data_IF_536063286127
#
_entry.id   IF_536063286127
#
_cell.length_a   1.000
_cell.length_b   1.000
_cell.length_c   1.000
_cell.angle_alpha   90.00
_cell.angle_beta   90.00
_cell.angle_gamma   90.00
#
_symmetry.space_group_name_H-M   'P 1'
#
loop_
_entity.id
_entity.type
_entity.pdbx_description
1 polymer ?
#
# COMPACT_ATOMS: atom_id res chain seq x y z
N UNK A 1 -14.68 5.55 -13.11
CA UNK A 1 -14.25 3.98 -12.82
C UNK A 1 -15.98 3.35 -13.11
N UNK A 2 -16.11 2.72 -13.47
CA UNK A 2 -17.15 1.59 -12.91
C UNK A 2 -16.96 0.07 -13.65
N UNK A 3 -17.05 -0.49 -12.54
CA UNK A 3 -17.14 -2.03 -11.88
C UNK A 3 -16.66 -2.03 -10.82
N UNK A 4 -17.28 -3.52 -10.27
CA UNK A 4 -17.07 -4.00 -9.06
C UNK A 4 -15.36 -4.27 -9.14
N UNK A 5 -14.76 -4.39 -7.86
CA UNK A 5 -13.54 -5.04 -7.82
C UNK A 5 -13.87 -6.09 -7.72
N UNK A 6 -13.28 -7.04 -8.38
CA UNK A 6 -12.77 -8.01 -8.46
C UNK A 6 -11.77 -9.05 -7.69
N UNK A 7 -11.08 -8.36 -7.79
CA UNK A 7 -10.06 -8.66 -6.63
C UNK A 7 -8.30 -8.09 -6.04
N UNK A 8 -8.37 -7.84 -4.80
CA UNK A 8 -7.12 -7.32 -4.88
C UNK A 8 -6.19 -7.94 -4.13
N UNK A 9 -4.91 -8.01 -4.77
CA UNK A 9 -3.25 -8.77 -4.59
C UNK A 9 -2.25 -7.67 -3.88
N UNK A 10 -1.92 -8.73 -2.59
CA UNK A 10 -0.59 -8.29 -2.08
C UNK A 10 0.24 -8.69 -2.44
N UNK A 11 1.23 -8.21 -3.23
CA UNK A 11 2.23 -8.67 -3.88
C UNK A 11 3.37 -9.41 -3.22
N UNK A 12 3.31 -9.19 -1.55
CA UNK A 12 4.31 -9.46 -0.70
C UNK A 12 3.51 -11.41 -0.19
N UNK A 13 2.13 -11.44 -0.18
CA UNK A 13 1.96 -12.66 0.17
C UNK A 13 1.89 -14.01 -0.84
N UNK A 14 2.54 -13.38 -2.22
CA UNK A 14 2.49 -14.21 -3.26
C UNK A 14 3.91 -14.36 -3.22
N UNK A 15 4.93 -14.12 -2.10
CA UNK A 15 6.07 -14.50 -2.10
C UNK A 15 6.23 -15.57 -0.68
N UNK A 16 6.37 -16.72 -0.68
CA UNK A 16 6.12 -18.01 -0.13
C UNK A 16 7.03 -17.74 1.11
N UNK A 17 7.21 -16.57 2.33
CA UNK A 17 8.46 -16.83 3.03
C UNK A 17 7.13 -16.34 4.07
N UNK A 18 7.18 -16.58 5.47
CA UNK A 18 6.19 -16.15 6.73
C UNK A 18 6.22 -14.79 6.72
N UNK A 19 4.97 -14.01 6.20
CA UNK A 19 4.92 -12.40 5.91
C UNK A 19 5.33 -12.00 7.86
N UNK A 20 5.92 -11.56 7.65
CA UNK A 20 5.84 -9.96 8.62
C UNK A 20 4.81 -8.68 8.50
N UNK A 21 3.92 -9.23 8.50
CA UNK A 21 2.84 -7.82 8.28
C UNK A 21 2.78 -6.63 9.07
N UNK A 22 3.65 -6.95 10.19
CA UNK A 22 3.81 -5.86 11.37
C UNK A 22 5.42 -4.86 10.22
N UNK A 23 6.29 -5.38 9.23
CA UNK A 23 7.04 -5.05 8.57
C UNK A 23 7.23 -4.55 6.94
N UNK A 24 6.07 -4.66 6.82
CA UNK A 24 5.92 -4.47 5.32
C UNK A 24 5.19 -3.32 4.27
N UNK A 25 6.21 -3.08 3.69
CA UNK A 25 5.97 -2.42 2.57
C UNK A 25 5.33 -3.01 1.34
N UNK A 26 4.20 -2.93 0.73
CA UNK A 26 4.15 -4.16 -0.49
C UNK A 26 3.28 -3.17 -1.30
N UNK A 27 3.20 -3.02 -2.59
CA UNK A 27 2.46 -3.10 -3.98
C UNK A 27 1.12 -3.49 -3.46
N UNK A 28 0.06 -3.24 -3.19
CA UNK A 28 -1.75 -3.74 -3.40
C UNK A 28 -2.02 -2.96 -4.84
N UNK A 29 -2.35 -3.97 -5.36
CA UNK A 29 -2.86 -4.40 -6.71
C UNK A 29 -4.47 -4.43 -7.01
N UNK A 30 -4.75 -3.12 -7.58
CA UNK A 30 -7.06 -3.85 -7.82
C UNK A 30 -6.75 -4.07 -8.96
N UNK A 31 -7.99 -4.95 -9.56
CA UNK A 31 -8.37 -5.40 -10.43
C UNK A 31 -9.75 -5.81 -10.67
N UNK A 32 -10.21 -4.68 -11.62
CA UNK A 32 -11.79 -4.39 -11.67
C UNK A 32 -12.29 -5.45 -12.12
N UNK A 33 -13.34 -5.84 -12.58
CA UNK A 33 -14.27 -6.93 -13.43
C UNK A 33 -13.93 -6.54 -14.60
N UNK A 34 -13.77 -5.21 -15.41
CA UNK A 34 -13.38 -4.48 -16.81
C UNK A 34 -12.32 -5.25 -17.29
N UNK A 35 -11.44 -5.47 -16.58
CA UNK A 35 -9.94 -6.13 -16.61
C UNK A 35 -9.00 -4.78 -16.52
N UNK A 36 -9.76 -3.61 -15.91
CA UNK A 36 -8.61 -2.77 -15.43
C UNK A 36 -7.31 -2.97 -14.15
N UNK A 37 -6.59 -2.78 -14.30
CA UNK A 37 -5.51 -3.04 -12.67
C UNK A 37 -5.13 -1.82 -12.59
N UNK A 38 -5.30 -1.50 -11.40
CA UNK A 38 -4.34 -0.41 -10.60
C UNK A 38 -3.42 -1.24 -9.53
N UNK A 39 -2.39 -0.31 -9.00
CA UNK A 39 -1.52 -0.57 -7.82
C UNK A 39 -0.78 0.76 -7.00
N UNK A 40 -0.84 1.06 -6.20
CA UNK A 40 -0.54 1.81 -4.92
C UNK A 40 0.43 0.66 -4.08
N UNK A 41 1.30 1.62 -3.66
CA UNK A 41 2.59 1.12 -2.80
C UNK A 41 1.87 1.40 -1.03
N UNK A 42 1.66 0.64 -0.28
CA UNK A 42 1.53 0.37 0.84
C UNK A 42 2.19 0.23 2.22
N UNK A 43 2.20 0.82 3.18
CA UNK A 43 3.54 0.87 4.45
C UNK A 43 2.41 0.84 5.26
N UNK A 44 2.36 -0.55 6.50
CA UNK A 44 2.70 -0.32 7.78
C UNK A 44 2.83 1.02 8.63
N UNK A 45 2.55 1.04 9.74
CA UNK A 45 2.96 1.98 10.64
C UNK A 45 4.04 1.65 11.43
N UNK A 46 4.27 0.14 11.65
CA UNK A 46 5.66 -0.04 12.08
C UNK A 46 6.87 -0.32 10.86
N UNK A 47 5.99 -0.54 9.91
CA UNK A 47 7.86 -0.14 8.80
C UNK A 47 7.93 1.20 8.81
N UNK A 48 7.14 2.02 8.75
CA UNK A 48 6.93 3.57 8.84
C UNK A 48 8.01 3.95 9.84
N UNK A 49 7.62 3.63 11.11
CA UNK A 49 8.20 3.54 12.56
C UNK A 49 9.74 3.11 12.32
N UNK A 50 9.71 2.11 11.19
CA UNK A 50 11.34 1.80 11.49
C UNK A 50 12.34 2.55 10.19
N UNK A 51 11.40 3.01 9.36
CA UNK A 51 12.54 4.02 8.26
C UNK A 51 12.41 5.30 8.95
N UNK A 52 11.73 6.06 9.90
CA UNK A 52 11.98 7.12 10.71
C UNK A 52 13.09 6.90 11.75
N UNK A 53 13.09 5.80 12.77
CA UNK A 53 14.06 5.69 13.53
C UNK A 53 15.45 5.25 12.88
N UNK A 54 15.61 4.73 11.61
CA UNK A 54 16.62 4.15 11.08
C UNK A 54 17.56 5.87 10.16
N UNK A 55 16.45 6.79 10.05
CA UNK A 55 16.94 8.00 9.47
C UNK A 55 17.41 8.99 11.10
N UNK A 56 17.29 8.89 12.24
CA UNK A 56 17.57 9.28 13.24
C UNK A 56 18.88 9.25 13.79
N UNK A 57 19.22 7.55 13.18
CA UNK A 57 20.54 6.46 13.50
C UNK A 57 21.63 6.77 12.61
N UNK A 58 21.25 7.46 11.65
CA UNK A 58 22.10 7.88 10.50
C UNK A 58 23.29 9.14 10.84
N UNK A 59 23.99 9.72 10.92
CA UNK A 59 24.95 10.41 11.48
C UNK A 59 24.93 11.89 10.38
N UNK A 60 25.58 12.56 10.47
CA UNK A 60 25.42 13.80 9.83
C UNK A 60 25.78 13.88 8.53
N UNK A 61 24.17 13.75 7.90
CA UNK A 61 24.08 14.24 6.53
C UNK A 61 22.28 14.69 6.19
N UNK A 62 21.62 15.26 5.41
CA UNK A 62 20.83 15.21 4.94
C UNK A 62 20.08 14.13 4.75
N UNK A 63 19.84 12.91 4.63
CA UNK A 63 18.79 11.95 4.50
C UNK A 63 17.39 12.18 4.52
N UNK A 64 17.26 13.08 2.98
CA UNK A 64 16.15 13.34 2.43
C UNK A 64 15.64 12.06 1.76
N UNK A 65 14.44 11.51 2.20
CA UNK A 65 13.81 10.20 1.94
C UNK A 65 12.36 10.48 0.91
N UNK A 66 12.41 10.53 0.31
CA UNK A 66 10.95 11.04 -1.04
C UNK A 66 9.62 10.23 -1.09
N UNK A 67 8.46 10.02 0.21
CA UNK A 67 7.70 8.97 -0.04
C UNK A 67 6.74 9.47 -0.93
N UNK A 68 6.98 8.85 -2.28
CA UNK A 68 5.97 8.82 -3.63
C UNK A 68 4.94 7.98 -3.14
N UNK A 69 4.18 8.76 -2.91
CA UNK A 69 2.25 8.48 -2.92
C UNK A 69 2.16 7.13 -2.75
N UNK A 70 2.21 6.84 -1.37
CA UNK A 70 2.04 5.50 -1.02
C UNK A 70 0.42 5.78 0.15
N UNK A 71 -0.08 4.43 0.81
CA UNK A 71 -0.98 4.64 1.59
C UNK A 71 -0.68 3.63 3.11
N UNK A 72 -0.56 5.01 4.32
CA UNK A 72 -0.23 4.25 5.66
C UNK A 72 -1.59 3.85 6.02
N UNK A 73 -1.08 2.10 6.48
CA UNK A 73 -2.05 1.49 7.42
C UNK A 73 -1.90 0.96 8.34
N UNK A 74 -2.55 0.75 9.51
CA UNK A 74 -2.16 0.16 10.69
C UNK A 74 -1.93 -1.23 10.84
N UNK A 75 -2.35 -1.87 9.84
CA UNK A 75 -2.11 -3.52 9.44
C UNK A 75 -2.44 -3.67 8.48
N UNK A 76 -2.40 -4.94 7.39
CA UNK A 76 -2.48 -5.63 6.28
C UNK A 76 -3.36 -6.44 6.02
N UNK A 77 -4.57 -6.40 7.49
CA UNK A 77 -5.56 -7.31 6.99
C UNK A 77 -6.51 -7.40 6.00
N UNK A 78 -6.40 -8.32 5.13
CA UNK A 78 -7.24 -8.56 4.02
C UNK A 78 -8.47 -7.71 3.93
N UNK A 79 -9.50 -8.40 4.67
CA UNK A 79 -10.52 -8.10 5.05
C UNK A 79 -10.81 -6.17 5.08
N UNK A 80 -10.12 -5.31 5.98
CA UNK A 80 -9.85 -3.55 6.05
C UNK A 80 -9.31 -3.10 4.95
N UNK A 81 -8.12 -3.76 3.95
CA UNK A 81 -8.28 -3.07 2.89
C UNK A 81 -8.80 -3.54 1.65
N UNK A 82 -10.12 -4.18 1.40
CA UNK A 82 -11.13 -3.89 0.26
C UNK A 82 -12.05 -3.01 0.97
N UNK A 83 -12.08 -2.97 2.74
CA UNK A 83 -13.03 -1.91 2.72
C UNK A 83 -12.60 -0.15 2.61
N UNK A 84 -10.92 -0.54 2.83
CA UNK A 84 -10.24 0.95 2.57
C UNK A 84 -10.22 1.57 1.29
N UNK A 85 -9.85 0.49 0.39
CA UNK A 85 -10.08 0.93 -1.22
C UNK A 85 -11.71 0.62 -1.96
N UNK A 86 -12.45 0.21 -1.13
CA UNK A 86 -13.61 0.84 -1.84
C UNK A 86 -14.48 2.01 -0.60
N UNK A 87 -14.17 2.95 -0.38
CA UNK A 87 -14.10 4.04 0.78
C UNK A 87 -12.96 4.87 -0.56
N UNK A 88 -11.99 4.33 -0.79
CA UNK A 88 -11.04 5.41 -1.64
C UNK A 88 -11.77 5.60 -3.16
N UNK A 89 -12.66 4.37 -3.55
CA UNK A 89 -13.15 4.62 -4.56
C UNK A 89 -14.61 5.92 -4.71
N UNK A 90 -15.42 5.21 -3.56
CA UNK A 90 -16.49 6.22 -3.14
C UNK A 90 -15.97 7.95 -3.04
N UNK A 91 -15.11 8.14 -2.44
CA UNK A 91 -14.55 9.35 -1.85
C UNK A 91 -13.45 9.98 -2.92
N UNK A 92 -12.99 9.07 -4.08
CA UNK A 92 -12.72 9.77 -5.30
C UNK A 92 -11.23 9.93 -5.07
N UNK A 93 -10.56 9.45 -3.80
CA UNK A 93 -9.01 9.53 -3.97
C UNK A 93 -8.23 8.66 -4.14
N UNK A 94 -9.29 7.41 -4.68
CA UNK A 94 -8.36 6.25 -5.41
C UNK A 94 -7.37 6.76 -6.62
N UNK A 95 -8.09 7.82 -6.99
CA UNK A 95 -7.40 7.96 -8.45
C UNK A 95 -6.18 8.99 -8.19
N UNK A 96 -5.91 9.44 -7.24
CA UNK A 96 -4.96 10.09 -6.80
C UNK A 96 -3.84 9.71 -6.30
N UNK A 97 -4.04 8.06 -5.73
CA UNK A 97 -3.24 7.30 -4.89
C UNK A 97 -2.73 6.14 -6.18
N UNK A 98 -3.60 5.45 -6.29
CA UNK A 98 -3.33 4.23 -7.45
C UNK A 98 -3.30 4.58 -8.98
N UNK A 99 -1.88 4.31 -9.53
CA UNK A 99 -1.44 3.70 -10.63
C UNK A 99 -1.91 3.11 -11.70
N UNK A 100 -2.60 3.48 -13.14
CA UNK A 100 -2.89 2.40 -13.64
C UNK A 100 -1.83 1.35 -14.58
N UNK A 101 -2.20 0.18 -14.45
CA UNK A 101 -0.96 -0.68 -14.87
C UNK A 101 -0.97 -0.81 -16.46
#
# INVERSE_FOLDING_TARGET
>A
MNGAIKEIIITAQHQQVALDYENLSTDVIVRFENGDQYAATFYSSKSMERLVNAMDEGGEGVAQYELLQGVLVKNFEEKKLYALVDDMLAEGDFQLIFKKL
#
